data_IF_904648062467
#
_entry.id   IF_904648062467
#
_cell.length_a   1.000
_cell.length_b   1.000
_cell.length_c   1.000
_cell.angle_alpha   90.00
_cell.angle_beta   90.00
_cell.angle_gamma   90.00
#
_symmetry.space_group_name_H-M   'P 1'
#
loop_
_entity.id
_entity.type
_entity.pdbx_description
1 polymer ?
#
# COMPACT_ATOMS: atom_id res chain seq x y z
N UNK A 1 -60.18 4.95 -43.26
CA UNK A 1 -59.97 4.87 -42.04
C UNK A 1 -58.41 5.08 -41.80
N UNK A 2 -57.15 6.46 -41.88
CA UNK A 2 -55.92 6.06 -41.63
C UNK A 2 -55.70 5.92 -40.43
N UNK A 3 -54.96 4.57 -40.24
CA UNK A 3 -54.35 4.52 -38.57
C UNK A 3 -52.82 5.24 -38.76
N UNK A 4 -52.80 6.72 -37.62
CA UNK A 4 -51.26 7.24 -38.00
C UNK A 4 -50.74 6.24 -36.85
N UNK A 5 -49.71 5.22 -37.03
CA UNK A 5 -49.08 5.03 -36.36
C UNK A 5 -47.59 5.72 -35.68
N UNK A 6 -47.70 6.22 -34.29
CA UNK A 6 -46.99 7.34 -34.12
C UNK A 6 -45.95 6.30 -32.97
N UNK A 7 -44.37 6.79 -34.22
CA UNK A 7 -43.39 5.79 -33.74
C UNK A 7 -42.64 6.71 -32.52
N UNK A 8 -43.02 6.53 -31.09
CA UNK A 8 -42.35 7.18 -29.83
C UNK A 8 -40.78 6.52 -29.52
N UNK A 9 -39.81 7.27 -30.27
CA UNK A 9 -38.53 7.07 -30.18
C UNK A 9 -38.09 7.65 -28.15
N UNK A 10 -37.70 6.68 -27.91
CA UNK A 10 -37.63 6.72 -26.28
C UNK A 10 -35.82 6.93 -26.61
N UNK A 11 -35.75 8.26 -26.37
CA UNK A 11 -33.98 8.75 -25.98
C UNK A 11 -33.52 8.16 -24.93
N UNK A 12 -32.97 7.14 -24.88
CA UNK A 12 -32.12 6.45 -23.23
C UNK A 12 -30.85 7.23 -23.75
N UNK A 13 -30.67 8.65 -22.78
CA UNK A 13 -29.33 8.34 -22.41
C UNK A 13 -28.49 7.89 -21.49
N UNK A 14 -27.30 7.79 -22.43
CA UNK A 14 -26.56 6.85 -21.26
C UNK A 14 -26.04 8.01 -20.57
N UNK A 15 -26.12 8.34 -19.44
CA UNK A 15 -24.95 9.00 -18.50
C UNK A 15 -23.95 7.99 -18.38
N UNK A 16 -22.69 8.48 -18.96
CA UNK A 16 -21.11 7.84 -18.50
C UNK A 16 -21.22 8.01 -17.69
N UNK A 17 -21.20 7.07 -16.47
CA UNK A 17 -20.68 6.65 -15.52
C UNK A 17 -18.72 6.72 -15.35
N UNK A 18 -18.53 8.03 -15.21
CA UNK A 18 -17.56 7.83 -14.82
C UNK A 18 -16.82 7.28 -13.71
N UNK A 19 -16.21 5.75 -13.67
CA UNK A 19 -15.69 5.34 -12.65
C UNK A 19 -14.65 5.99 -12.61
N UNK A 20 -14.22 7.26 -11.62
CA UNK A 20 -13.13 7.28 -11.12
C UNK A 20 -12.30 6.38 -10.34
N UNK A 21 -11.74 5.56 -11.01
CA UNK A 21 -10.25 4.02 -10.29
C UNK A 21 -9.50 5.04 -9.15
N UNK A 22 -9.90 4.86 -8.23
CA UNK A 22 -9.27 5.30 -6.92
C UNK A 22 -7.17 5.31 -7.53
N UNK A 23 -7.03 6.34 -7.75
CA UNK A 23 -5.47 6.53 -7.85
C UNK A 23 -4.96 6.89 -6.46
N UNK A 24 -3.93 6.31 -6.43
CA UNK A 24 -2.84 6.37 -5.11
C UNK A 24 -2.00 7.43 -5.60
N UNK A 25 -1.59 7.75 -4.17
CA UNK A 25 -1.21 9.04 -3.52
C UNK A 25 0.00 9.01 -4.53
N UNK A 26 0.06 10.61 -5.18
CA UNK A 26 1.22 10.57 -6.27
C UNK A 26 2.52 11.01 -5.30
N UNK A 27 1.76 11.94 -4.13
CA UNK A 27 3.06 12.33 -2.99
C UNK A 27 2.82 11.56 -1.75
N UNK A 28 4.02 11.42 -1.12
CA UNK A 28 3.92 10.84 0.12
C UNK A 28 2.96 11.60 1.39
N UNK A 29 1.19 11.74 1.45
CA UNK A 29 0.45 12.65 2.56
C UNK A 29 1.00 12.98 4.02
N UNK A 30 0.63 13.56 4.72
CA UNK A 30 0.71 13.90 5.98
C UNK A 30 -0.05 12.79 6.36
N UNK A 31 0.46 12.43 7.37
CA UNK A 31 0.25 11.13 8.38
C UNK A 31 0.49 10.62 9.76
N UNK A 32 -0.60 10.06 10.67
CA UNK A 32 0.16 10.04 11.70
C UNK A 32 -0.33 8.56 12.28
N UNK A 33 0.99 7.46 12.34
CA UNK A 33 0.60 5.87 12.46
C UNK A 33 1.16 5.81 14.19
N UNK A 34 0.92 4.74 14.68
CA UNK A 34 1.82 4.40 16.06
C UNK A 34 2.89 3.32 15.89
N UNK A 35 3.93 3.40 16.47
CA UNK A 35 5.14 2.29 16.37
C UNK A 35 4.62 1.32 17.51
N UNK A 36 5.45 0.08 17.28
CA UNK A 36 5.26 -0.92 18.40
C UNK A 36 5.00 -0.74 20.19
N UNK A 37 5.92 0.62 20.54
CA UNK A 37 5.92 1.41 21.19
C UNK A 37 5.41 2.49 21.73
N UNK A 38 3.95 2.34 20.79
CA UNK A 38 2.64 3.18 21.10
C UNK A 38 3.71 5.10 20.66
N UNK A 39 4.56 5.06 20.79
CA UNK A 39 4.84 6.62 19.92
C UNK A 39 4.46 6.75 18.58
N UNK A 40 4.09 7.65 18.31
CA UNK A 40 3.69 8.58 16.89
C UNK A 40 4.44 8.85 16.15
N UNK A 41 4.55 8.48 14.68
CA UNK A 41 4.91 8.44 13.53
C UNK A 41 5.28 8.89 12.49
N UNK A 42 5.27 9.62 12.01
CA UNK A 42 4.67 10.54 10.84
C UNK A 42 5.78 11.42 9.59
N UNK A 43 5.29 11.85 8.97
CA UNK A 43 6.31 12.25 7.63
C UNK A 43 7.63 13.33 8.04
N UNK A 44 7.63 13.76 9.49
CA UNK A 44 9.39 14.06 10.18
C UNK A 44 9.84 12.92 10.33
N UNK A 45 10.19 11.78 10.30
CA UNK A 45 10.14 10.15 11.10
C UNK A 45 10.70 10.00 9.80
N UNK A 46 10.28 10.16 8.57
CA UNK A 46 10.60 9.28 7.39
C UNK A 46 12.13 9.34 7.06
N UNK A 47 12.60 8.27 7.00
CA UNK A 47 14.16 8.15 6.17
C UNK A 47 14.26 9.21 5.36
N UNK A 48 15.63 9.77 5.56
CA UNK A 48 15.98 11.09 4.40
C UNK A 48 16.73 10.58 3.46
N UNK A 49 17.09 10.85 2.34
CA UNK A 49 17.83 10.39 1.17
C UNK A 49 17.69 9.25 0.35
N UNK A 50 16.62 8.55 0.78
CA UNK A 50 16.28 6.81 0.26
C UNK A 50 15.36 6.65 -0.06
N UNK A 51 14.61 5.81 -0.98
CA UNK A 51 13.61 5.53 -1.40
C UNK A 51 12.96 4.91 -0.16
N UNK A 52 11.65 5.11 -0.29
CA UNK A 52 10.74 4.56 0.83
C UNK A 52 9.25 3.60 0.15
N UNK A 53 9.65 2.70 1.06
CA UNK A 53 8.73 1.75 0.88
C UNK A 53 7.95 1.28 1.22
N UNK A 54 6.77 1.80 1.25
CA UNK A 54 5.35 0.97 2.24
C UNK A 54 4.69 -0.34 1.72
N UNK A 55 4.42 -1.05 2.61
CA UNK A 55 3.59 -2.26 2.50
C UNK A 55 2.11 -1.78 3.07
N UNK A 56 1.54 -2.17 2.59
CA UNK A 56 0.28 -1.90 3.38
C UNK A 56 -0.79 -3.13 3.30
N UNK A 57 -1.02 -3.73 4.86
CA UNK A 57 -1.18 -5.28 4.73
C UNK A 57 -1.60 -5.69 6.44
N UNK A 58 -2.55 -6.89 6.03
CA UNK A 58 -3.86 -7.32 6.73
C UNK A 58 -3.02 -9.07 6.63
N UNK A 59 -3.25 -9.18 8.36
CA UNK A 59 -2.81 -10.50 8.40
C UNK A 59 -3.77 -11.98 8.28
N UNK A 60 -4.76 -11.30 7.56
CA UNK A 60 -5.57 -12.54 7.48
C UNK A 60 -5.62 -12.63 6.02
N UNK A 61 -5.08 -11.72 5.35
CA UNK A 61 -5.08 -11.94 3.42
C UNK A 61 -3.85 -12.55 3.32
N UNK A 62 -4.05 -13.80 2.62
CA UNK A 62 -3.02 -14.55 2.35
C UNK A 62 -1.81 -14.14 1.22
N UNK A 63 -2.36 -13.26 0.28
CA UNK A 63 -1.35 -13.07 -0.65
C UNK A 63 -0.08 -11.71 0.12
N UNK A 64 -0.93 -11.03 1.68
CA UNK A 64 0.54 -10.96 2.49
C UNK A 64 1.20 -11.17 3.29
N UNK A 65 0.81 -12.59 3.42
CA UNK A 65 1.82 -13.31 4.28
C UNK A 65 2.47 -13.76 3.19
N UNK A 66 2.82 -14.32 1.98
CA UNK A 66 2.90 -14.12 0.71
C UNK A 66 4.83 -13.28 0.65
N UNK A 67 3.94 -11.48 0.66
CA UNK A 67 4.78 -10.84 0.46
C UNK A 67 6.10 -10.80 1.51
N UNK A 68 5.17 -10.60 2.71
CA UNK A 68 6.02 -10.65 3.48
C UNK A 68 7.26 -11.73 3.90
N UNK A 69 6.46 -13.11 3.90
CA UNK A 69 7.66 -14.05 3.85
C UNK A 69 8.66 -14.01 2.63
N UNK A 70 8.72 -13.42 1.47
CA UNK A 70 9.56 -13.22 0.33
C UNK A 70 9.81 -12.25 1.15
N UNK A 71 9.76 -10.92 1.12
CA UNK A 71 10.27 -9.83 2.37
C UNK A 71 11.60 -10.24 3.23
N UNK A 72 11.14 -11.30 4.50
CA UNK A 72 11.75 -11.91 5.21
C UNK A 72 12.77 -12.70 4.47
N UNK A 73 12.56 -13.41 3.72
CA UNK A 73 13.63 -14.41 3.20
C UNK A 73 14.85 -13.70 2.13
N UNK A 74 14.32 -12.38 1.57
CA UNK A 74 15.09 -11.70 0.69
C UNK A 74 15.52 -9.97 1.04
N UNK A 75 15.37 -10.20 2.32
CA UNK A 75 15.53 -8.46 2.72
C UNK A 75 16.85 -7.89 1.60
N UNK A 76 18.04 -8.51 1.65
CA UNK A 76 19.23 -7.89 1.16
C UNK A 76 18.71 -7.65 -0.60
N UNK A 77 17.78 -7.72 -0.75
CA UNK A 77 17.54 -6.81 -2.17
C UNK A 77 16.40 -5.71 -2.06
N UNK A 78 16.00 -5.64 -0.84
CA UNK A 78 15.16 -4.58 -0.05
C UNK A 78 15.84 -3.27 0.84
N UNK A 79 17.26 -3.63 1.03
CA UNK A 79 18.34 -2.60 1.72
C UNK A 79 18.15 -1.86 1.79
N UNK A 80 18.11 -1.46 0.25
CA UNK A 80 18.64 0.49 -0.16
C UNK A 80 17.39 0.91 -0.04
N UNK A 81 16.46 0.61 0.83
CA UNK A 81 15.32 1.27 1.00
C UNK A 81 14.90 1.53 2.15
N UNK A 82 14.25 2.19 2.92
CA UNK A 82 13.70 2.18 4.31
C UNK A 82 12.26 1.76 4.25
N UNK A 83 12.04 0.67 4.30
CA UNK A 83 10.72 -0.25 4.23
C UNK A 83 10.09 -0.08 5.37
N UNK A 84 8.45 0.21 5.23
CA UNK A 84 7.55 0.47 6.66
C UNK A 84 6.16 -0.14 6.28
N UNK A 85 5.68 -1.04 7.23
CA UNK A 85 4.91 -2.00 6.82
C UNK A 85 4.14 -1.47 7.84
N UNK A 86 2.78 -1.26 7.00
CA UNK A 86 1.42 -0.59 7.84
C UNK A 86 0.36 -1.60 7.17
N UNK A 87 -0.02 -1.76 8.97
CA UNK A 87 -1.62 -2.63 8.90
C UNK A 87 -2.72 -1.55 9.53
N UNK A 88 -4.13 -2.31 9.62
CA UNK A 88 -5.21 -1.81 10.44
C UNK A 88 -5.07 -2.63 11.78
N UNK A 89 -4.44 -3.51 11.92
CA UNK A 89 -4.39 -4.36 12.27
C UNK A 89 -4.21 -4.71 13.78
N UNK A 90 -4.58 -4.93 15.48
CA UNK A 90 -4.12 -4.78 16.64
C UNK A 90 -2.57 -5.91 16.83
N UNK A 91 -2.23 -5.14 18.06
CA UNK A 91 -0.87 -6.30 18.54
C UNK A 91 -1.01 -7.72 18.33
N UNK A 92 -2.55 -8.18 18.75
CA UNK A 92 -2.60 -9.28 19.37
C UNK A 92 -3.23 -10.23 17.74
N UNK A 93 -3.22 -9.69 16.85
CA UNK A 93 -2.80 -10.33 15.51
C UNK A 93 -1.34 -10.16 15.27
N UNK A 94 -0.53 -8.46 15.14
CA UNK A 94 0.26 -8.72 14.13
C UNK A 94 1.62 -9.70 14.96
N UNK A 95 1.45 -10.00 16.24
CA UNK A 95 2.59 -10.66 16.87
C UNK A 95 2.63 -11.50 16.30
N UNK A 96 1.36 -12.69 16.66
CA UNK A 96 1.84 -14.35 16.20
C UNK A 96 2.03 -14.38 14.42
N UNK A 97 1.48 -13.52 13.93
CA UNK A 97 1.44 -13.03 12.13
C UNK A 97 3.05 -12.96 12.26
N UNK A 98 4.08 -12.08 12.35
CA UNK A 98 4.89 -11.70 12.07
C UNK A 98 6.16 -12.97 13.02
N UNK A 99 5.83 -13.30 13.99
CA UNK A 99 6.42 -14.58 14.37
C UNK A 99 6.58 -15.64 13.87
N UNK A 100 5.52 -15.68 12.60
CA UNK A 100 5.51 -17.18 11.71
C UNK A 100 6.19 -16.47 10.57
N UNK A 101 5.75 -15.27 10.10
CA UNK A 101 5.98 -14.81 8.49
C UNK A 101 6.88 -14.00 8.40
N UNK A 102 7.74 -13.31 8.91
CA UNK A 102 8.86 -12.17 9.32
C UNK A 102 9.11 -11.47 9.67
N UNK A 103 9.28 -12.62 11.49
CA UNK A 103 10.47 -12.21 12.41
C UNK A 103 11.92 -11.71 12.31
N UNK A 104 12.34 -12.52 11.39
CA UNK A 104 13.85 -11.48 10.96
C UNK A 104 13.46 -10.54 10.29
N UNK A 105 12.41 -10.07 9.16
CA UNK A 105 11.97 -8.69 8.52
C UNK A 105 12.16 -8.23 9.69
N UNK A 106 11.74 -8.07 10.88
CA UNK A 106 11.29 -7.04 12.19
C UNK A 106 12.86 -6.77 12.63
N UNK A 107 13.25 -7.37 12.91
CA UNK A 107 14.76 -6.90 13.75
C UNK A 107 15.57 -6.44 12.42
N UNK A 108 15.11 -5.99 11.34
CA UNK A 108 16.26 -5.04 10.18
C UNK A 108 15.78 -3.73 10.49
N UNK A 109 17.04 -2.97 10.51
CA UNK A 109 17.40 -1.26 11.34
C UNK A 109 16.69 -0.48 10.38
N UNK A 110 16.10 -1.04 8.66
CA UNK A 110 15.39 -0.10 7.82
C UNK A 110 14.08 -0.29 7.91
N UNK A 111 13.88 -1.36 8.49
CA UNK A 111 12.19 -1.68 9.03
C UNK A 111 11.61 -1.02 9.95
N UNK A 112 10.35 -0.32 9.70
CA UNK A 112 9.49 0.29 10.54
C UNK A 112 8.16 -0.64 11.00
N UNK A 113 8.01 -1.32 11.38
CA UNK A 113 6.13 -1.54 11.61
C UNK A 113 5.59 -0.58 12.33
N UNK A 114 4.31 -0.69 11.76
CA UNK A 114 3.53 0.94 11.97
C UNK A 114 2.03 0.50 11.92
N UNK A 115 1.49 0.51 12.89
CA UNK A 115 -0.22 0.52 13.02
C UNK A 115 -0.70 2.21 12.81
N UNK A 116 -1.77 1.76 11.58
CA UNK A 116 -2.66 2.82 11.47
C UNK A 116 -3.91 2.65 12.28
N UNK A 117 -4.17 3.49 13.27
CA UNK A 117 -5.09 3.17 14.12
C UNK A 117 -6.37 3.85 13.95
N UNK A 118 -6.33 4.97 12.63
CA UNK A 118 -6.89 5.64 12.48
C UNK A 118 -7.76 5.72 11.17
N UNK A 119 -6.92 4.75 10.55
CA UNK A 119 -7.25 4.29 8.61
C UNK A 119 -7.06 5.20 7.32
N UNK A 120 -5.60 6.37 8.41
CA UNK A 120 -5.72 7.05 7.29
C UNK A 120 -4.80 6.33 6.58
N UNK A 121 -4.24 5.70 6.09
CA UNK A 121 -3.69 4.62 5.31
C UNK A 121 -3.99 4.83 4.06
N UNK A 122 -6.15 3.90 4.31
CA UNK A 122 -6.87 4.16 3.23
C UNK A 122 -6.97 5.50 2.38
N UNK A 123 -7.65 6.68 3.36
CA UNK A 123 -8.28 8.12 3.01
C UNK A 123 -7.07 8.49 2.18
N UNK A 124 -5.61 8.80 2.65
CA UNK A 124 -4.77 9.74 2.43
C UNK A 124 -3.80 9.12 1.65
N UNK A 125 -3.53 7.80 1.59
CA UNK A 125 -2.41 6.56 0.41
C UNK A 125 -3.35 5.95 -0.82
N UNK A 126 -4.55 6.06 -0.26
CA UNK A 126 -5.73 5.79 -1.57
C UNK A 126 -5.38 4.02 -1.93
N UNK A 127 -5.12 3.09 -1.31
CA UNK A 127 -4.61 1.61 -1.71
C UNK A 127 -5.92 1.15 -2.29
N UNK A 128 -5.89 0.38 -3.50
CA UNK A 128 -7.17 -0.22 -4.04
C UNK A 128 -7.44 -1.80 -2.95
N UNK A 129 -6.66 -2.58 -2.57
CA UNK A 129 -7.02 -3.33 -1.71
C UNK A 129 -5.52 -4.20 -1.18
N UNK A 130 -5.83 -5.02 -0.39
CA UNK A 130 -4.14 -5.58 0.23
C UNK A 130 -4.17 -6.68 -0.87
N UNK A 131 -2.49 -6.99 -0.48
CA UNK A 131 -1.77 -6.10 -0.26
C UNK A 131 -1.49 -5.22 -0.97
N UNK A 132 -1.13 -3.64 -0.71
CA UNK A 132 -0.81 -2.46 -1.71
C UNK A 132 0.67 -2.32 -1.30
N UNK A 133 1.92 -2.04 -2.09
CA UNK A 133 2.82 -1.75 -2.43
C UNK A 133 3.28 -0.23 -2.92
N UNK A 134 3.59 0.67 -2.50
CA UNK A 134 4.26 1.93 -2.78
C UNK A 134 5.91 2.19 -2.31
N UNK A 135 6.22 2.55 -3.90
CA UNK A 135 7.44 3.06 -3.50
C UNK A 135 7.43 4.35 -4.34
N UNK A 136 8.29 5.40 -3.19
CA UNK A 136 8.37 6.82 -3.10
C UNK A 136 10.03 6.70 -3.26
N UNK A 137 10.11 8.06 -4.33
CA UNK A 137 11.74 8.72 -4.61
C UNK A 137 11.87 9.37 -2.74
N UNK A 138 13.25 10.01 -2.69
CA UNK A 138 13.48 10.36 -1.61
C UNK A 138 12.87 12.05 -1.38
N UNK A 139 12.38 12.37 -2.83
CA UNK A 139 11.39 13.44 -2.78
C UNK A 139 10.59 13.49 -2.46
N UNK A 140 9.46 12.22 -1.96
CA UNK A 140 8.51 11.79 -1.45
C UNK A 140 7.42 11.79 -2.82
N UNK A 141 8.14 11.57 -4.57
CA UNK A 141 7.08 11.51 -5.42
C UNK A 141 6.96 9.65 -5.10
N UNK A 142 5.87 9.54 -5.33
CA UNK A 142 5.62 8.18 -6.26
C UNK A 142 6.10 7.50 -7.57
N UNK A 143 6.86 6.65 -7.04
CA UNK A 143 7.17 6.01 -8.04
C UNK A 143 7.02 4.49 -9.01
N UNK A 144 6.63 3.65 -7.88
CA UNK A 144 5.92 2.12 -8.36
C UNK A 144 4.53 1.90 -7.21
N UNK A 145 3.31 1.87 -7.99
CA UNK A 145 2.76 0.98 -6.71
C UNK A 145 1.91 -0.03 -7.62
N UNK A 146 2.02 -1.33 -6.77
CA UNK A 146 0.98 -1.99 -7.17
C UNK A 146 0.16 -3.08 -5.99
N UNK A 147 -0.76 -3.46 -6.47
CA UNK A 147 -1.96 -4.63 -5.66
C UNK A 147 -1.28 -5.99 -5.95
N UNK A 148 -0.74 -6.28 -6.55
CA UNK A 148 -0.18 -7.38 -6.95
C UNK A 148 1.21 -8.17 -6.48
N UNK A 149 0.96 -9.08 -5.17
CA UNK A 149 1.83 -9.53 -4.88
C UNK A 149 3.19 -9.91 -6.07
N UNK A 150 3.04 -10.52 -7.32
CA UNK A 150 3.84 -10.93 -8.31
C UNK A 150 4.17 -9.96 -8.49
N UNK A 151 4.59 -8.69 -8.60
CA UNK A 151 5.07 -7.49 -9.18
C UNK A 151 6.11 -6.81 -8.07
N UNK A 152 6.55 -7.59 -6.84
CA UNK A 152 7.82 -7.62 -5.96
C UNK A 152 9.28 -7.68 -6.70
N UNK A 153 9.35 -8.28 -7.61
CA UNK A 153 10.83 -8.38 -8.92
C UNK A 153 10.84 -6.68 -9.37
N UNK A 154 9.92 -6.23 -9.48
CA UNK A 154 9.70 -5.08 -10.51
C UNK A 154 10.01 -3.70 -9.20
N UNK A 155 9.61 -3.93 -7.58
CA UNK A 155 9.89 -3.21 -6.33
C UNK A 155 11.68 -2.95 -6.58
N UNK A 156 12.11 -4.27 -6.57
CA UNK A 156 13.48 -4.79 -6.13
C UNK A 156 14.01 -4.02 -7.45
N UNK A 157 13.97 -3.80 -8.83
CA UNK A 157 14.22 -3.33 -9.76
C UNK A 157 14.40 -1.39 -9.78
N UNK A 158 13.45 -1.05 -8.79
CA UNK A 158 13.05 0.24 -8.87
C UNK A 158 13.67 0.75 -7.79
N UNK A 159 13.88 -0.08 -6.50
CA UNK A 159 15.02 -0.28 -4.87
C UNK A 159 16.25 0.13 -5.63
N UNK A 160 16.87 -1.18 -6.63
CA UNK A 160 18.33 -1.16 -7.15
C UNK A 160 18.68 -0.14 -7.87
N UNK A 161 17.48 0.48 -8.54
CA UNK A 161 17.90 1.62 -9.63
C UNK A 161 18.95 2.61 -8.91
N UNK A 162 19.81 3.09 -9.70
CA UNK A 162 20.31 4.51 -8.63
C UNK A 162 19.89 5.59 -9.39
#
# INVERSE_FOLDING_TARGET
>A
MKFKIIYLVTLISFSSINIIAQTPAATVPQFSFLKTDKTEFGNQSLAKGTKLFFVFFDTECEHCRQVISYMDAHYDQFSKAAIYLVTLDPENKTAPFFAKYGSRLLAKNKVTFLRDYKSEFITKFRPRKYPSLFIYSPQKKLLLYSDDEKQLPEFVKVINKS
#
